data_IF_930657305159
#
_entry.id   IF_930657305159
#
_cell.length_a   1.000
_cell.length_b   1.000
_cell.length_c   1.000
_cell.angle_alpha   90.00
_cell.angle_beta   90.00
_cell.angle_gamma   90.00
#
_symmetry.space_group_name_H-M   'P 1'
#
loop_
_entity.id
_entity.type
_entity.pdbx_description
1 polymer ?
#
# COMPACT_ATOMS: atom_id res chain seq x y z
N UNK A 1 21.06 5.15 11.43
CA UNK A 1 20.03 5.73 10.45
C UNK A 1 19.27 5.89 11.53
N UNK A 2 18.25 6.99 11.98
CA UNK A 2 17.08 7.47 12.50
C UNK A 2 16.11 7.78 11.43
N UNK A 3 15.16 6.89 11.75
CA UNK A 3 13.77 7.51 10.64
C UNK A 3 12.57 7.75 11.13
N UNK A 4 11.94 9.02 10.76
CA UNK A 4 10.46 9.36 11.47
C UNK A 4 9.89 9.01 10.51
N UNK A 5 8.89 8.17 10.65
CA UNK A 5 7.57 7.89 9.89
C UNK A 5 6.32 7.78 10.04
N UNK A 6 5.78 9.10 9.47
CA UNK A 6 4.29 9.52 9.91
C UNK A 6 3.58 9.47 8.67
N UNK A 7 2.44 8.23 9.32
CA UNK A 7 1.87 7.40 8.27
C UNK A 7 0.99 6.92 8.74
N UNK A 8 -0.19 6.75 7.92
CA UNK A 8 -1.62 5.91 8.58
C UNK A 8 -1.32 4.63 7.51
N UNK A 9 -1.36 4.96 6.67
CA UNK A 9 -1.09 3.47 5.57
C UNK A 9 -0.40 2.49 5.91
N UNK A 10 -1.12 1.13 6.50
CA UNK A 10 -0.45 0.10 6.68
C UNK A 10 0.61 -0.82 6.01
N UNK A 11 0.27 -0.70 4.75
CA UNK A 11 0.87 -0.89 3.63
C UNK A 11 2.59 -0.61 3.42
N UNK A 12 2.52 1.05 3.96
CA UNK A 12 3.80 1.89 3.61
C UNK A 12 4.84 1.39 5.23
N UNK A 13 4.13 0.99 6.56
CA UNK A 13 4.90 0.35 7.32
C UNK A 13 5.13 -1.01 7.36
N UNK A 14 4.55 -1.71 6.42
CA UNK A 14 4.82 -3.26 6.32
C UNK A 14 6.37 -3.29 5.09
N UNK A 15 5.71 -2.07 4.62
CA UNK A 15 7.24 -2.19 3.67
C UNK A 15 8.60 -1.79 4.55
N UNK A 16 8.82 -0.77 5.10
CA UNK A 16 9.52 -0.19 5.94
C UNK A 16 9.99 -1.08 6.88
N UNK A 17 9.53 -1.84 7.36
CA UNK A 17 9.42 -3.14 8.29
C UNK A 17 10.12 -4.23 7.49
N UNK A 18 9.61 -4.35 6.73
CA UNK A 18 10.48 -5.60 5.88
C UNK A 18 11.81 -4.89 5.18
N UNK A 19 12.15 -3.50 4.95
CA UNK A 19 13.38 -3.58 4.27
C UNK A 19 14.45 -3.41 5.44
N UNK A 20 13.95 -2.91 6.45
CA UNK A 20 14.74 -2.85 7.86
C UNK A 20 15.16 -3.56 8.77
N UNK A 21 14.20 -4.24 8.65
CA UNK A 21 14.59 -5.76 9.63
C UNK A 21 15.24 -6.58 9.80
N UNK A 22 16.40 -6.35 8.80
CA UNK A 22 18.09 -7.48 8.82
C UNK A 22 18.79 -6.45 9.51
N UNK A 23 18.99 -5.17 9.29
CA UNK A 23 19.57 -3.88 9.45
C UNK A 23 19.33 -3.21 11.01
N UNK A 24 20.25 -3.79 11.59
CA UNK A 24 20.44 -3.35 13.59
C UNK A 24 20.54 -2.11 13.71
N UNK A 25 21.23 -1.08 12.25
CA UNK A 25 22.06 0.05 12.18
C UNK A 25 20.66 1.00 11.84
N UNK A 26 19.82 0.79 11.56
CA UNK A 26 18.38 1.41 10.57
C UNK A 26 17.32 1.37 12.23
N UNK A 27 16.74 2.55 12.76
CA UNK A 27 15.34 2.68 13.30
C UNK A 27 14.34 3.66 13.29
N UNK A 28 13.47 3.26 12.69
CA UNK A 28 12.35 3.89 12.37
C UNK A 28 11.27 3.76 13.50
N UNK A 29 11.02 5.18 13.57
CA UNK A 29 9.71 5.59 14.83
C UNK A 29 8.36 5.75 13.79
N UNK A 30 7.20 5.02 14.14
CA UNK A 30 6.15 5.44 13.50
C UNK A 30 4.86 5.95 14.31
N UNK A 31 4.82 7.14 13.44
CA UNK A 31 3.44 7.74 13.93
C UNK A 31 2.68 7.83 13.30
N UNK A 32 1.25 7.64 13.77
CA UNK A 32 -0.02 8.33 13.25
C UNK A 32 -0.51 9.83 12.72
N UNK A 33 0.54 10.63 13.97
CA UNK A 33 -0.09 11.83 14.26
C UNK A 33 1.48 12.63 14.72
N UNK A 34 1.35 13.76 14.28
CA UNK A 34 2.45 15.20 14.71
C UNK A 34 2.97 14.92 16.41
N UNK A 35 1.92 15.01 16.73
CA UNK A 35 2.14 15.70 18.55
C UNK A 35 2.23 14.00 19.44
N UNK A 36 3.20 13.24 18.98
CA UNK A 36 3.50 12.08 19.55
C UNK A 36 5.06 11.89 19.54
N UNK A 37 5.67 13.07 18.51
CA UNK A 37 6.88 12.94 18.22
C UNK A 37 8.07 13.41 19.62
N UNK A 38 8.78 12.06 19.92
CA UNK A 38 9.43 11.83 21.03
C UNK A 38 10.96 12.29 21.25
N UNK A 39 11.04 12.84 19.87
CA UNK A 39 12.84 13.27 20.01
C UNK A 39 13.29 14.63 18.95
N UNK A 40 14.42 14.92 18.90
CA UNK A 40 15.19 15.82 18.92
C UNK A 40 15.66 16.28 17.46
N UNK A 41 16.07 14.91 16.57
CA UNK A 41 16.63 14.49 15.48
C UNK A 41 16.27 13.26 14.83
N UNK A 42 15.95 13.68 13.46
CA UNK A 42 16.19 12.44 12.71
C UNK A 42 16.54 13.02 11.57
N UNK A 43 17.36 11.83 11.15
CA UNK A 43 18.08 11.68 9.72
C UNK A 43 17.28 11.99 8.68
N UNK A 44 16.22 11.18 8.58
CA UNK A 44 15.30 10.96 7.41
C UNK A 44 13.55 11.21 8.03
N UNK A 45 12.80 11.56 7.16
CA UNK A 45 11.22 11.66 7.93
C UNK A 45 10.56 11.54 6.82
N UNK A 46 9.92 10.46 6.78
CA UNK A 46 8.84 10.55 5.73
C UNK A 46 7.46 11.04 6.04
N UNK A 47 6.35 11.91 5.34
CA UNK A 47 5.01 12.18 5.48
C UNK A 47 4.43 11.52 4.51
N UNK A 48 3.05 10.68 4.83
CA UNK A 48 1.89 10.66 4.18
C UNK A 48 1.43 11.60 4.06
N UNK A 49 0.50 12.38 3.16
CA UNK A 49 0.02 12.98 2.66
C UNK A 49 -1.39 13.13 3.33
N UNK A 50 -1.71 11.90 3.36
CA UNK A 50 -3.22 11.46 4.19
C UNK A 50 -2.96 11.66 5.76
N UNK A 51 -1.83 11.71 6.19
CA UNK A 51 -1.43 11.95 7.76
C UNK A 51 -1.71 13.05 7.93
N UNK A 52 -0.96 14.23 7.43
CA UNK A 52 -1.16 16.10 7.89
C UNK A 52 -1.23 16.97 6.57
N UNK A 53 -2.04 17.65 7.38
CA UNK A 53 -2.49 18.68 6.28
C UNK A 53 -1.31 19.71 6.27
N UNK A 54 -0.85 19.87 4.58
CA UNK A 54 -0.03 21.13 4.31
C UNK A 54 0.58 22.26 5.30
N UNK A 55 -0.31 22.50 5.43
CA UNK A 55 -0.09 23.74 7.00
C UNK A 55 0.70 23.12 7.88
N UNK A 56 0.27 22.48 8.49
CA UNK A 56 0.86 21.84 9.57
C UNK A 56 1.97 20.95 9.60
N UNK A 57 2.14 20.59 8.62
CA UNK A 57 3.56 20.09 7.82
C UNK A 57 4.88 21.03 7.90
N UNK A 58 4.77 22.18 7.22
CA UNK A 58 5.42 23.86 6.75
C UNK A 58 6.13 23.97 8.27
N UNK A 59 4.82 24.48 9.06
CA UNK A 59 5.03 24.80 10.85
C UNK A 59 5.68 23.62 11.49
N UNK A 60 5.52 22.59 11.19
CA UNK A 60 6.23 21.48 12.12
C UNK A 60 7.82 21.40 11.55
N UNK A 61 7.80 21.08 9.97
CA UNK A 61 8.88 20.97 9.73
C UNK A 61 10.04 21.89 10.04
N UNK A 62 10.03 23.27 10.14
CA UNK A 62 10.39 24.05 10.65
C UNK A 62 11.69 24.02 11.85
N UNK A 63 10.24 23.65 12.64
CA UNK A 63 10.49 23.61 14.32
C UNK A 63 11.40 21.81 14.95
N UNK A 64 11.40 21.06 13.66
CA UNK A 64 12.57 19.99 13.69
C UNK A 64 13.73 20.09 12.83
N UNK A 65 14.87 19.68 13.51
CA UNK A 65 16.13 19.67 12.88
C UNK A 65 16.02 17.94 12.12
N UNK A 66 16.16 17.82 11.25
CA UNK A 66 15.75 17.07 9.87
C UNK A 66 16.91 16.87 8.92
N UNK A 67 17.61 15.73 8.50
CA UNK A 67 18.20 15.61 7.85
C UNK A 67 17.73 15.69 6.21
N UNK A 68 17.19 14.90 5.68
CA UNK A 68 16.32 14.97 4.42
C UNK A 68 14.53 15.01 4.99
N UNK A 69 13.94 15.21 4.16
CA UNK A 69 12.12 15.72 4.07
C UNK A 69 11.65 15.01 2.96
N UNK A 70 10.40 14.16 3.24
CA UNK A 70 10.16 13.45 2.05
C UNK A 70 8.90 13.26 1.98
N UNK A 71 7.98 13.19 1.14
CA UNK A 71 6.57 13.42 1.17
C UNK A 71 6.06 11.97 0.24
N UNK A 72 5.16 11.64 1.16
CA UNK A 72 4.71 10.66 -0.39
C UNK A 72 3.03 11.05 -0.58
N UNK A 73 2.71 11.87 -1.70
CA UNK A 73 1.82 12.09 -2.75
C UNK A 73 1.32 11.67 -3.66
N UNK A 74 -0.29 11.53 -3.48
CA UNK A 74 -0.72 11.13 -4.83
C UNK A 74 -1.13 11.94 -5.94
N UNK A 75 -0.65 13.37 -5.95
CA UNK A 75 -0.68 14.12 -6.32
C UNK A 75 0.13 15.13 -6.97
N UNK A 76 0.76 15.35 -8.19
CA UNK A 76 1.97 15.85 -8.62
C UNK A 76 2.20 17.47 -8.13
N UNK A 77 0.90 18.02 -7.51
CA UNK A 77 0.86 19.58 -7.24
C UNK A 77 1.11 19.94 -5.90
N UNK A 78 1.55 19.05 -4.91
CA UNK A 78 1.76 18.91 -3.72
C UNK A 78 2.79 19.48 -2.80
N UNK A 79 3.51 20.83 -3.78
CA UNK A 79 4.74 21.75 -3.63
C UNK A 79 4.45 21.96 -2.39
N UNK A 80 5.04 21.54 -1.10
CA UNK A 80 5.51 21.76 0.14
C UNK A 80 7.17 22.72 0.12
N UNK A 81 7.33 24.22 0.18
CA UNK A 81 8.67 24.14 0.13
C UNK A 81 9.12 23.62 1.21
N UNK A 82 9.46 23.38 2.20
CA UNK A 82 9.75 22.57 3.28
C UNK A 82 10.29 21.25 2.86
N UNK A 83 9.75 20.06 1.54
CA UNK A 83 10.33 18.76 1.07
C UNK A 83 11.32 18.93 0.45
N UNK A 84 12.01 18.27 0.83
CA UNK A 84 13.28 18.14 -0.08
C UNK A 84 12.97 16.77 -1.56
N UNK A 85 12.57 16.02 -0.84
CA UNK A 85 11.80 15.12 -2.17
C UNK A 85 10.48 14.73 -2.05
N UNK A 86 9.55 14.68 -3.18
CA UNK A 86 8.32 14.44 -3.33
C UNK A 86 8.20 12.03 -3.74
N UNK A 87 7.60 11.36 -3.71
CA UNK A 87 7.05 10.30 -3.96
C UNK A 87 6.15 10.39 -4.17
N UNK A 88 5.98 10.00 -5.57
CA UNK A 88 4.66 9.74 -5.79
C UNK A 88 3.84 8.15 -5.53
N UNK A 89 2.25 7.98 -5.23
CA UNK A 89 1.64 7.01 -4.96
C UNK A 89 1.12 6.52 -6.36
N UNK A 90 0.97 5.51 -6.92
CA UNK A 90 1.85 4.37 -6.48
C UNK A 90 3.54 4.29 -6.47
N UNK A 91 4.13 3.88 -5.88
CA UNK A 91 5.82 4.04 -5.86
C UNK A 91 5.88 2.25 -5.26
N UNK A 92 7.32 2.20 -5.84
CA UNK A 92 7.87 0.82 -5.82
C UNK A 92 8.59 0.81 -4.56
N UNK A 93 9.13 -0.49 -3.73
CA UNK A 93 10.14 -0.35 -2.62
C UNK A 93 11.53 0.36 -3.38
N UNK A 94 11.92 -0.18 -4.61
CA UNK A 94 13.47 0.58 -5.18
C UNK A 94 13.25 2.08 -4.58
N UNK A 95 12.30 2.84 -4.90
CA UNK A 95 12.14 4.26 -4.72
C UNK A 95 12.42 4.71 -3.30
N UNK A 96 12.14 3.96 -2.46
CA UNK A 96 12.09 4.54 -1.17
C UNK A 96 13.55 3.59 -0.89
N UNK A 97 14.41 2.61 -1.33
CA UNK A 97 15.36 2.14 -0.97
C UNK A 97 16.80 3.09 -1.76
N UNK A 98 16.26 3.52 -2.76
CA UNK A 98 17.16 4.69 -3.48
C UNK A 98 17.46 6.35 -3.00
N UNK A 99 16.27 6.65 -2.05
CA UNK A 99 16.26 7.61 -1.07
C UNK A 99 16.95 7.42 0.03
N UNK A 100 16.81 5.89 0.63
CA UNK A 100 17.56 5.80 2.23
C UNK A 100 19.03 5.73 2.07
N UNK A 101 19.40 5.05 0.64
CA UNK A 101 20.74 5.21 0.14
C UNK A 101 21.30 6.39 -0.03
N UNK A 102 20.61 7.23 -0.75
CA UNK A 102 21.04 8.64 -0.99
C UNK A 102 21.57 9.50 0.46
N UNK A 103 20.35 9.22 1.64
CA UNK A 103 20.43 9.63 2.73
C UNK A 103 21.64 9.11 3.84
N UNK A 104 21.91 7.96 3.33
CA UNK A 104 23.38 7.54 3.51
C UNK A 104 24.60 7.79 3.36
N UNK A 105 24.94 7.46 1.80
CA UNK A 105 25.51 8.55 1.39
C UNK A 105 26.38 9.73 1.84
N UNK A 106 25.23 10.57 1.86
CA UNK A 106 25.66 12.51 2.17
C UNK A 106 25.93 12.36 3.43
N UNK A 107 26.06 11.07 4.14
CA UNK A 107 26.52 11.28 6.00
C UNK A 107 28.03 10.83 6.27
N UNK A 108 28.43 10.07 5.11
CA UNK A 108 29.76 9.70 4.97
C UNK A 108 30.38 10.70 4.22
N UNK A 109 30.29 11.66 3.64
CA UNK A 109 30.67 12.81 3.29
C UNK A 109 31.14 13.89 3.95
N UNK A 110 29.94 13.76 5.24
CA UNK A 110 29.76 14.75 6.39
C UNK A 110 30.74 14.61 7.52
N UNK A 111 31.00 13.62 7.90
CA UNK A 111 31.61 12.84 8.75
C UNK A 111 32.97 12.52 8.42
N UNK A 112 33.69 12.57 6.69
CA UNK A 112 35.00 11.96 6.30
C UNK A 112 36.00 13.58 6.57
N UNK A 113 36.22 14.09 7.31
CA UNK A 113 37.19 15.41 8.01
C UNK A 113 37.53 14.73 9.13
N UNK A 114 37.84 13.51 9.53
CA UNK A 114 38.98 13.35 10.13
C UNK A 114 39.21 11.34 10.33
N UNK A 115 40.46 11.17 9.60
CA UNK A 115 41.04 9.89 10.54
C UNK A 115 40.18 8.41 9.97
N UNK A 116 40.95 8.31 8.20
CA UNK A 116 41.74 6.79 8.64
C UNK A 116 40.99 5.62 8.56
N UNK A 117 40.70 4.67 7.02
CA UNK A 117 41.25 3.37 7.33
C UNK A 117 40.57 2.10 7.90
N UNK A 118 39.31 1.88 7.43
CA UNK A 118 39.33 0.58 7.36
C UNK A 118 38.47 0.00 5.85
N UNK A 119 39.03 -0.55 4.80
CA UNK A 119 39.38 -0.63 3.80
C UNK A 119 38.03 -2.31 3.73
N UNK A 120 36.59 -1.74 3.28
CA UNK A 120 35.92 -2.36 2.35
C UNK A 120 35.80 -1.99 1.04
N UNK A 121 36.54 -2.38 0.06
CA UNK A 121 36.34 -2.31 -1.00
C UNK A 121 35.28 -3.35 -1.90
N UNK A 122 34.43 -2.92 -1.82
CA UNK A 122 32.97 -3.29 -2.72
C UNK A 122 32.92 -2.87 -3.97
N UNK A 123 33.53 -2.59 -5.13
CA UNK A 123 33.32 -2.37 -6.00
C UNK A 123 33.49 -3.69 -6.72
N UNK A 124 32.27 -4.74 -6.27
CA UNK A 124 31.67 -5.64 -7.00
C UNK A 124 31.28 -4.93 -8.11
N UNK A 125 31.99 -5.17 -9.54
CA UNK A 125 32.02 -5.19 -11.09
C UNK A 125 30.05 -6.06 -11.12
N UNK A 126 29.13 -5.46 -11.21
CA UNK A 126 27.74 -5.89 -11.67
C UNK A 126 28.03 -6.16 -12.86
N UNK A 127 28.71 -7.38 -13.15
CA UNK A 127 28.55 -8.39 -14.27
C UNK A 127 27.34 -8.09 -14.44
N UNK A 128 26.64 -7.75 -15.46
CA UNK A 128 25.44 -8.58 -15.94
C UNK A 128 25.14 -9.78 -16.53
N UNK A 129 25.19 -10.59 -15.22
CA UNK A 129 24.86 -12.11 -15.08
C UNK A 129 23.34 -11.68 -15.17
N UNK A 130 22.34 -12.01 -15.88
CA UNK A 130 20.88 -12.76 -16.61
C UNK A 130 20.27 -12.90 -15.42
N UNK A 131 19.97 -12.04 -14.56
CA UNK A 131 18.41 -11.94 -13.20
C UNK A 131 17.49 -11.92 -14.83
N UNK A 132 17.16 -13.22 -15.49
CA UNK A 132 15.92 -13.66 -16.18
C UNK A 132 15.74 -14.42 -14.90
N UNK A 133 14.65 -13.45 -14.28
CA UNK A 133 13.65 -14.25 -13.10
C UNK A 133 12.31 -15.15 -13.37
N UNK A 134 12.01 -14.81 -15.02
CA UNK A 134 11.29 -16.07 -15.75
C UNK A 134 11.93 -16.32 -16.71
N UNK A 135 11.64 -17.24 -16.90
CA UNK A 135 12.17 -18.12 -18.52
C UNK A 135 11.22 -17.98 -19.59
N UNK A 136 12.13 -17.73 -20.74
CA UNK A 136 10.79 -17.34 -22.21
C UNK A 136 9.65 -17.79 -22.34
N UNK A 137 9.65 -19.08 -21.70
CA UNK A 137 8.43 -19.99 -21.55
C UNK A 137 6.90 -19.55 -20.71
N UNK A 138 7.63 -19.04 -19.28
CA UNK A 138 7.30 -18.25 -18.42
C UNK A 138 5.91 -16.61 -18.87
N UNK A 139 7.06 -16.34 -19.92
CA UNK A 139 6.70 -15.26 -20.32
C UNK A 139 5.61 -15.10 -21.68
N UNK A 140 5.74 -16.18 -22.24
CA UNK A 140 4.63 -16.93 -23.14
C UNK A 140 3.36 -17.12 -22.55
N UNK A 141 3.69 -18.11 -21.79
CA UNK A 141 2.45 -18.48 -20.43
C UNK A 141 1.57 -17.14 -20.10
N UNK A 142 2.42 -16.30 -19.62
CA UNK A 142 1.70 -15.07 -19.04
C UNK A 142 0.71 -13.97 -19.84
N UNK A 143 1.50 -14.05 -21.63
CA UNK A 143 0.87 -13.36 -22.50
C UNK A 143 -0.16 -14.42 -23.08
N UNK A 144 -0.11 -15.49 -23.03
CA UNK A 144 -1.54 -15.97 -23.30
C UNK A 144 -2.29 -16.23 -22.41
N UNK A 145 -2.24 -16.04 -20.65
CA UNK A 145 -3.35 -15.66 -19.73
C UNK A 145 -3.94 -14.34 -20.44
N UNK A 146 -3.06 -13.24 -20.48
CA UNK A 146 -3.54 -11.89 -20.45
C UNK A 146 -4.41 -11.94 -21.69
N UNK A 147 -4.05 -12.80 -22.82
CA UNK A 147 -5.26 -12.41 -24.03
C UNK A 147 -6.37 -12.96 -24.17
N UNK A 148 -6.37 -14.52 -23.19
CA UNK A 148 -7.68 -15.07 -23.02
C UNK A 148 -8.25 -14.23 -21.90
N UNK A 149 -8.01 -13.27 -21.11
CA UNK A 149 -9.02 -12.58 -20.06
C UNK A 149 -9.43 -11.40 -20.91
N UNK A 150 -8.92 -11.03 -22.55
CA UNK A 150 -10.00 -9.80 -22.60
C UNK A 150 -11.07 -10.09 -23.31
N UNK A 151 -11.56 -11.55 -23.58
CA UNK A 151 -12.65 -11.63 -24.25
C UNK A 151 -13.60 -12.05 -23.49
N UNK A 152 -14.62 -11.05 -22.90
CA UNK A 152 -15.92 -11.19 -22.21
C UNK A 152 -15.98 -9.37 -22.12
N UNK A 153 -15.47 -8.57 -22.08
CA UNK A 153 -16.14 -7.40 -22.08
C UNK A 153 -17.69 -7.65 -23.22
N UNK A 154 -18.45 -7.81 -23.07
CA UNK A 154 -19.92 -7.44 -23.68
C UNK A 154 -20.56 -6.02 -23.58
N UNK A 155 -19.93 -5.13 -24.62
CA UNK A 155 -20.34 -3.86 -24.92
C UNK A 155 -21.76 -3.88 -25.44
N UNK A 156 -22.27 -4.51 -24.41
CA UNK A 156 -24.00 -4.43 -25.52
C UNK A 156 -24.96 -3.28 -24.56
N UNK A 157 -24.30 -1.91 -24.77
CA UNK A 157 -25.68 -0.77 -25.70
C UNK A 157 -25.65 -0.04 -23.78
N UNK A 158 -25.30 0.97 -24.21
CA UNK A 158 -25.21 2.23 -23.46
C UNK A 158 -25.82 2.78 -24.17
N UNK A 159 -27.06 2.85 -24.32
CA UNK A 159 -28.12 3.56 -25.20
C UNK A 159 -28.84 4.91 -23.95
N UNK A 160 -28.94 5.63 -24.52
CA UNK A 160 -29.48 7.14 -24.51
C UNK A 160 -30.43 6.27 -24.18
N UNK A 161 -31.46 7.38 -23.34
CA UNK A 161 -32.35 8.60 -22.94
C UNK A 161 -32.71 8.91 -21.59
N UNK A 162 -32.58 10.19 -21.57
CA UNK A 162 -33.32 11.32 -21.07
C UNK A 162 -34.42 10.83 -20.58
N UNK A 163 -34.84 10.49 -19.20
CA UNK A 163 -36.37 11.04 -19.52
C UNK A 163 -37.11 11.46 -18.20
N UNK A 164 -38.16 12.68 -18.32
CA UNK A 164 -38.56 13.40 -17.41
C UNK A 164 -39.26 12.47 -16.44
N UNK A 165 -39.70 13.29 -15.45
CA UNK A 165 -40.76 13.35 -14.11
C UNK A 165 -41.93 13.09 -15.28
N UNK A 166 -43.24 12.83 -14.57
CA UNK A 166 -44.00 13.36 -14.94
C UNK A 166 -45.08 11.75 -14.46
N UNK A 167 -46.28 12.32 -14.50
CA UNK A 167 -47.35 11.26 -12.71
C UNK A 167 -48.41 10.32 -13.41
N UNK A 168 -48.88 9.47 -12.01
CA UNK A 168 -50.31 9.23 -12.19
C UNK A 168 -50.14 7.80 -12.56
N UNK A 169 -50.30 6.84 -11.64
CA UNK A 169 -51.52 6.35 -11.40
C UNK A 169 -51.60 4.59 -12.18
N UNK A 170 -51.79 3.80 -11.57
CA UNK A 170 -52.94 2.43 -11.50
C UNK A 170 -52.42 1.52 -10.05
N UNK A 171 -53.19 1.54 -9.22
CA UNK A 171 -53.04 0.32 -8.23
C UNK A 171 -53.55 -1.24 -8.41
N UNK A 172 -52.47 -2.25 -8.19
CA UNK A 172 -53.50 -3.43 -7.57
C UNK A 172 -52.34 -4.18 -6.85
N UNK A 173 -51.85 -4.38 -5.75
CA UNK A 173 -52.72 -5.23 -4.41
C UNK A 173 -52.18 -6.35 -4.80
N UNK A 174 -50.50 -6.86 -3.97
CA UNK A 174 -50.55 -8.29 -3.16
C UNK A 174 -49.85 -8.06 -1.63
N UNK A 175 -50.48 -7.71 -1.05
CA UNK A 175 -49.74 -8.15 0.38
C UNK A 175 -49.23 -9.28 0.97
N UNK A 176 -48.06 -8.83 1.22
CA UNK A 176 -47.09 -9.96 1.89
C UNK A 176 -45.86 -8.60 3.07
N UNK A 177 -46.55 -8.83 4.25
CA UNK A 177 -45.56 -8.39 5.05
C UNK A 177 -44.49 -8.79 5.47
N UNK A 178 -42.89 -8.19 5.00
CA UNK A 178 -41.67 -8.42 6.54
C UNK A 178 -40.53 -7.74 5.75
N UNK A 179 -40.25 -6.77 7.43
CA UNK A 179 -39.02 -6.37 7.77
C UNK A 179 -37.49 -6.85 7.08
N UNK A 180 -37.11 -5.99 6.61
CA UNK A 180 -35.50 -6.37 6.56
C UNK A 180 -34.98 -7.40 6.00
N UNK A 181 -34.03 -7.31 4.98
CA UNK A 181 -32.95 -8.14 4.52
C UNK A 181 -32.53 -7.81 3.26
N UNK A 182 -31.59 -6.19 3.32
CA UNK A 182 -30.94 -5.97 1.87
C UNK A 182 -29.31 -6.09 1.84
N UNK A 183 -29.12 -7.61 1.71
CA UNK A 183 -27.93 -7.79 2.00
C UNK A 183 -27.69 -9.66 1.47
N UNK A 184 -29.07 -9.81 1.26
CA UNK A 184 -28.48 -11.87 0.88
C UNK A 184 -28.13 -12.22 -0.26
N UNK A 185 -28.55 -11.19 -1.26
CA UNK A 185 -27.92 -11.23 -2.63
C UNK A 185 -26.32 -11.01 -3.03
N UNK A 186 -26.04 -10.82 -2.04
CA UNK A 186 -24.52 -10.63 -1.60
C UNK A 186 -23.92 -12.00 -1.27
N UNK A 187 -24.07 -12.21 -0.13
CA UNK A 187 -23.67 -13.04 0.74
C UNK A 187 -23.93 -14.52 -0.45
N UNK A 188 -25.13 -14.77 -0.44
CA UNK A 188 -25.84 -15.84 -1.19
C UNK A 188 -24.91 -16.50 -2.44
N UNK A 189 -24.31 -15.66 -3.65
CA UNK A 189 -23.44 -15.29 -4.85
C UNK A 189 -22.24 -15.80 -4.26
N UNK A 190 -21.59 -14.97 -2.92
CA UNK A 190 -20.21 -15.29 -2.47
C UNK A 190 -20.09 -17.06 -2.19
N UNK A 191 -21.22 -17.18 -1.08
CA UNK A 191 -21.40 -18.51 -0.70
C UNK A 191 -21.22 -19.36 -2.51
N UNK A 192 -22.22 -19.37 -3.02
CA UNK A 192 -22.32 -20.39 -4.04
C UNK A 192 -21.08 -20.20 -4.70
N UNK A 193 -20.53 -18.67 -5.19
CA UNK A 193 -18.83 -18.70 -5.56
C UNK A 193 -17.79 -19.52 -4.80
N UNK A 194 -18.10 -19.12 -3.53
CA UNK A 194 -17.17 -20.10 -2.67
C UNK A 194 -17.27 -21.37 -3.08
N UNK A 195 -18.41 -21.94 -3.18
CA UNK A 195 -18.90 -23.81 -3.17
C UNK A 195 -18.44 -24.47 -4.54
N UNK A 196 -18.27 -23.60 -5.07
CA UNK A 196 -17.74 -23.93 -6.79
C UNK A 196 -15.95 -24.07 -6.86
N UNK A 197 -15.68 -23.26 -6.11
CA UNK A 197 -14.14 -23.26 -6.08
C UNK A 197 -13.21 -24.78 -5.44
N UNK A 198 -12.38 -25.21 -6.53
CA UNK A 198 -11.71 -26.19 -5.91
C UNK A 198 -10.81 -26.15 -4.61
N UNK A 199 -10.77 -27.31 -3.61
CA UNK A 199 -10.58 -26.67 -2.06
C UNK A 199 -8.94 -26.75 -2.05
N UNK A 200 -8.16 -26.63 -3.05
CA UNK A 200 -6.71 -26.27 -3.50
C UNK A 200 -7.20 -24.59 -3.47
N UNK A 201 -7.70 -23.64 -4.48
CA UNK A 201 -8.15 -22.86 -4.38
C UNK A 201 -8.12 -21.70 -3.11
N UNK A 202 -9.38 -22.50 -2.33
CA UNK A 202 -9.84 -21.94 -1.03
C UNK A 202 -8.43 -22.04 -0.31
N UNK A 203 -7.75 -23.04 -0.26
CA UNK A 203 -6.55 -23.19 0.98
C UNK A 203 -5.58 -22.09 0.63
N UNK A 204 -5.68 -22.09 -0.62
CA UNK A 204 -4.37 -20.95 -1.32
C UNK A 204 -4.72 -19.36 -0.83
N UNK A 205 -6.11 -19.62 -0.73
CA UNK A 205 -7.08 -17.73 -0.68
C UNK A 205 -6.33 -17.70 0.86
N UNK A 206 -6.65 -18.70 1.23
CA UNK A 206 -6.79 -18.42 2.82
C UNK A 206 -5.18 -18.81 3.26
N UNK A 207 -4.61 -18.58 2.13
CA UNK A 207 -3.01 -19.50 2.80
C UNK A 207 -2.61 -17.99 4.15
N UNK A 208 -2.09 -18.59 5.23
CA UNK A 208 -1.64 -17.20 6.25
C UNK A 208 -2.56 -17.08 6.88
N UNK A 209 -4.22 -16.84 6.82
CA UNK A 209 -5.28 -16.33 7.52
C UNK A 209 -5.45 -17.33 9.05
N UNK A 210 -5.72 -16.60 10.12
CA UNK A 210 -6.08 -17.58 11.12
C UNK A 210 -7.90 -17.55 11.37
N UNK A 211 -8.29 -18.67 10.97
CA UNK A 211 -9.61 -19.13 11.16
C UNK A 211 -10.31 -19.62 12.20
N UNK A 212 -11.19 -18.62 12.93
CA UNK A 212 -11.78 -19.36 14.26
C UNK A 212 -13.34 -19.67 14.17
N UNK A 213 -13.70 -20.94 14.38
CA UNK A 213 -14.84 -21.66 14.19
C UNK A 213 -15.60 -21.77 15.18
N UNK A 214 -16.51 -21.34 15.98
CA UNK A 214 -17.21 -21.42 17.29
C UNK A 214 -18.61 -22.49 16.46
N UNK A 215 -18.41 -23.62 16.81
CA UNK A 215 -19.97 -24.52 16.74
C UNK A 215 -20.72 -24.35 17.79
N UNK A 216 -21.77 -24.32 18.31
CA UNK A 216 -22.98 -24.25 19.17
C UNK A 216 -23.50 -25.01 19.39
N UNK A 217 -23.54 -26.50 20.23
CA UNK A 217 -24.38 -27.05 20.16
C UNK A 217 -25.26 -27.18 21.09
N UNK A 218 -26.90 -27.43 20.46
CA UNK A 218 -28.16 -27.51 21.36
C UNK A 218 -27.52 -28.42 22.49
N UNK A 219 -28.22 -28.14 23.81
CA UNK A 219 -28.47 -29.53 24.83
C UNK A 219 -29.52 -30.45 24.55
N UNK A 220 -29.44 -31.81 24.56
CA UNK A 220 -30.51 -32.36 24.18
C UNK A 220 -30.86 -32.46 25.57
N UNK A 221 -32.36 -32.70 25.36
CA UNK A 221 -33.39 -32.54 26.93
C UNK A 221 -33.30 -33.79 27.27
#
# INVERSE_FOLDING_TARGET
MRILLINTNPVISRLFSWNTNDDDTIRIDEIDSLEKISEVYYDVVFLDEKCCDAKQISTYLRKMNVGEKILFSTQEESIIDEIDRVILKPFLPSEIMTVLQSALSDREEKEGALVSEKSISLTEEITNEDYSVLDGGEIEIIKQLLLEDDLEVNEERIGKDEMELDDEGIEKNYQTQEKQKSSTGFEEKLLESLFEMKPRKIRKLLGGAEVSITIKFPKEE
#
